data_IF_121708204737
#
_entry.id   IF_121708204737
#
_cell.length_a   1.000
_cell.length_b   1.000
_cell.length_c   1.000
_cell.angle_alpha   90.00
_cell.angle_beta   90.00
_cell.angle_gamma   90.00
#
_symmetry.space_group_name_H-M   'P 1'
#
loop_
_entity.id
_entity.type
_entity.pdbx_description
1 polymer ?
#
# COMPACT_ATOMS: atom_id res chain seq x y z
N UNK A 1 4.62 -6.06 24.94
CA UNK A 1 4.23 -7.36 23.82
C UNK A 1 2.73 -6.95 22.81
N UNK A 2 3.16 -7.00 21.65
CA UNK A 2 2.57 -6.76 20.60
C UNK A 2 1.22 -8.28 20.43
N UNK A 3 0.33 -7.49 20.09
CA UNK A 3 -0.83 -8.68 19.55
C UNK A 3 -1.16 -8.37 18.46
N UNK A 4 -1.26 -10.07 17.49
CA UNK A 4 -1.15 -10.34 16.52
C UNK A 4 -2.64 -10.42 16.10
N UNK A 5 -3.18 -10.24 15.18
CA UNK A 5 -4.46 -10.67 14.70
C UNK A 5 -4.54 -10.86 13.58
N UNK A 6 -4.96 -12.15 13.47
CA UNK A 6 -4.98 -12.64 11.83
C UNK A 6 -6.49 -13.55 11.93
N UNK A 7 -6.98 -13.44 10.29
CA UNK A 7 -8.28 -14.48 10.11
C UNK A 7 -8.12 -15.36 9.58
N UNK A 8 -8.44 -16.98 9.94
CA UNK A 8 -8.40 -18.01 8.89
C UNK A 8 -9.96 -18.12 8.33
N UNK A 9 -9.62 -18.43 6.93
CA UNK A 9 -10.68 -18.42 6.47
C UNK A 9 -10.32 -19.46 5.41
N UNK A 10 -11.49 -20.33 5.06
CA UNK A 10 -11.72 -21.82 4.98
C UNK A 10 -13.12 -21.83 4.32
N UNK A 11 -13.34 -22.93 2.77
CA UNK A 11 -14.69 -23.36 3.10
C UNK A 11 -14.73 -24.42 3.05
N UNK A 12 -16.25 -25.22 3.19
CA UNK A 12 -16.44 -26.77 3.44
C UNK A 12 -15.41 -27.93 2.81
N UNK A 13 -14.74 -27.34 1.65
CA UNK A 13 -14.15 -27.68 0.56
C UNK A 13 -12.92 -28.02 0.45
N UNK A 14 -12.50 -26.77 1.37
CA UNK A 14 -10.31 -26.42 1.81
C UNK A 14 -10.73 -26.70 3.40
N UNK A 15 -11.22 -27.36 3.85
CA UNK A 15 -11.02 -28.09 5.50
C UNK A 15 -9.61 -28.90 5.53
N UNK A 16 -9.32 -29.49 4.90
CA UNK A 16 -7.93 -30.31 4.60
C UNK A 16 -7.21 -30.08 3.54
N UNK A 17 -6.99 -28.51 3.26
CA UNK A 17 -6.52 -28.27 2.17
C UNK A 17 -5.08 -27.36 2.49
N UNK A 18 -3.58 -27.51 1.96
CA UNK A 18 -2.54 -26.80 3.05
C UNK A 18 -3.18 -25.42 3.00
N UNK A 19 -2.76 -24.61 4.02
CA UNK A 19 -2.67 -23.43 4.61
C UNK A 19 -1.79 -22.29 3.23
N UNK A 20 -2.70 -21.17 3.04
CA UNK A 20 -1.98 -19.81 2.58
C UNK A 20 -1.95 -18.79 3.21
N UNK A 21 -0.96 -18.25 3.20
CA UNK A 21 -0.75 -16.99 4.33
C UNK A 21 -0.74 -15.74 3.38
N UNK A 22 -1.16 -14.66 3.19
CA UNK A 22 -1.28 -13.85 2.50
C UNK A 22 -0.53 -12.55 3.37
N UNK A 23 0.22 -12.13 2.26
CA UNK A 23 1.27 -10.69 3.13
C UNK A 23 0.76 -9.82 2.22
N UNK A 24 0.25 -8.46 3.09
CA UNK A 24 -0.28 -7.29 2.28
C UNK A 24 0.31 -6.54 1.88
N UNK A 25 0.03 -5.46 0.89
CA UNK A 25 1.06 -4.51 0.55
C UNK A 25 0.78 -3.40 1.70
N UNK A 26 1.16 -2.47 0.56
CA UNK A 26 1.29 -1.29 1.62
C UNK A 26 2.63 -0.50 1.37
N UNK A 27 3.61 -0.44 2.65
CA UNK A 27 3.44 -0.88 3.55
C UNK A 27 2.31 0.04 4.50
N UNK A 28 1.98 -1.09 5.71
CA UNK A 28 1.42 -0.42 6.67
C UNK A 28 -0.06 -0.84 6.39
N UNK A 29 -0.65 -1.64 5.41
CA UNK A 29 -2.32 -2.24 5.54
C UNK A 29 -2.54 -3.25 6.15
N UNK A 30 -3.79 -3.48 6.57
CA UNK A 30 -4.16 -4.41 6.66
C UNK A 30 -4.59 -5.28 5.89
N UNK A 31 -4.74 -6.75 6.37
CA UNK A 31 -5.34 -7.86 5.39
C UNK A 31 -7.01 -7.33 4.67
N UNK A 32 -7.16 -8.37 4.19
CA UNK A 32 -8.24 -7.62 3.11
C UNK A 32 -9.55 -8.34 4.30
N UNK A 33 -11.05 -7.56 3.87
CA UNK A 33 -12.21 -8.50 4.54
C UNK A 33 -12.86 -8.94 3.91
N UNK A 34 -12.88 -10.22 3.67
CA UNK A 34 -13.94 -10.83 2.60
C UNK A 34 -15.03 -10.77 3.26
N UNK A 35 -16.07 -10.74 2.35
CA UNK A 35 -17.11 -11.04 2.97
C UNK A 35 -18.02 -12.66 2.16
N UNK A 36 -19.29 -12.63 2.76
CA UNK A 36 -19.79 -14.04 2.34
C UNK A 36 -20.36 -14.13 1.16
N UNK A 37 -21.04 -12.95 1.10
CA UNK A 37 -21.73 -12.59 -0.78
C UNK A 37 -21.35 -12.48 -1.66
N UNK A 38 -19.63 -12.41 -1.32
CA UNK A 38 -18.61 -11.39 -2.96
C UNK A 38 -17.63 -11.75 -2.36
N UNK A 39 -16.82 -12.93 -1.94
CA UNK A 39 -15.34 -12.71 -2.33
C UNK A 39 -14.47 -12.05 -3.37
N UNK A 40 -14.98 -11.82 -4.61
CA UNK A 40 -14.46 -11.68 -5.62
C UNK A 40 -12.99 -10.25 -5.43
N UNK A 41 -12.96 -9.85 -4.09
CA UNK A 41 -12.06 -8.58 -4.11
C UNK A 41 -11.31 -9.14 -2.67
N UNK A 42 -9.62 -8.59 -2.52
CA UNK A 42 -9.02 -8.88 -3.68
C UNK A 42 -9.41 -9.93 -4.81
N UNK A 43 -9.06 -9.61 -6.11
CA UNK A 43 -9.09 -10.91 -6.97
C UNK A 43 -8.92 -12.79 -7.22
N UNK A 44 -7.52 -12.47 -6.48
CA UNK A 44 -7.12 -13.68 -6.27
C UNK A 44 -7.44 -14.32 -5.06
N UNK A 45 -8.25 -13.97 -4.34
CA UNK A 45 -8.83 -14.35 -2.96
C UNK A 45 -9.94 -15.66 -3.34
N UNK A 46 -10.69 -15.54 -4.15
CA UNK A 46 -11.56 -16.50 -4.77
C UNK A 46 -10.96 -17.78 -5.35
N UNK A 47 -10.37 -17.45 -6.62
CA UNK A 47 -9.43 -18.50 -6.47
C UNK A 47 -8.10 -19.43 -5.51
N UNK A 48 -7.51 -18.46 -4.63
CA UNK A 48 -6.88 -19.00 -3.38
C UNK A 48 -7.96 -19.67 -2.36
N UNK A 49 -9.00 -19.62 -2.28
CA UNK A 49 -9.98 -20.76 -1.74
C UNK A 49 -10.74 -21.46 -2.12
N UNK A 50 -10.31 -22.25 -3.61
CA UNK A 50 -10.63 -23.23 -4.01
C UNK A 50 -9.18 -23.81 -3.54
N UNK A 51 -8.05 -23.63 -3.68
CA UNK A 51 -6.99 -25.06 -3.09
C UNK A 51 -6.40 -24.66 -1.49
N UNK A 52 -6.71 -24.00 -1.06
CA UNK A 52 -6.06 -23.25 0.86
C UNK A 52 -6.75 -22.46 1.28
N UNK A 53 -6.80 -23.26 2.84
CA UNK A 53 -7.01 -22.27 4.02
C UNK A 53 -6.70 -21.33 3.68
N UNK A 54 -6.86 -19.78 3.65
CA UNK A 54 -6.47 -18.55 4.28
C UNK A 54 -6.08 -18.35 5.85
N UNK A 55 -4.63 -17.53 5.83
CA UNK A 55 -4.50 -17.18 6.54
C UNK A 55 -4.36 -15.19 6.59
N UNK A 56 -5.11 -14.78 6.92
CA UNK A 56 -5.02 -12.59 6.09
C UNK A 56 -4.92 -12.66 7.98
N UNK A 57 -3.12 -12.13 7.75
CA UNK A 57 -3.00 -11.70 8.84
C UNK A 57 -2.97 -9.98 8.56
N UNK A 58 -3.60 -9.50 9.79
CA UNK A 58 -2.92 -8.12 9.64
C UNK A 58 -1.29 -7.45 10.44
N UNK A 59 -0.91 -7.46 9.50
CA UNK A 59 0.56 -7.09 9.91
C UNK A 59 0.91 -5.93 10.87
N UNK A 60 1.82 -5.90 12.01
CA UNK A 60 2.23 -5.57 13.06
C UNK A 60 1.81 -3.93 12.59
N UNK A 61 1.45 -3.16 13.32
CA UNK A 61 1.13 -1.94 13.39
C UNK A 61 -0.07 -1.46 13.07
N UNK A 62 -0.53 -2.45 12.13
CA UNK A 62 -2.00 -2.16 11.02
C UNK A 62 -3.30 -2.71 11.47
N UNK A 63 -4.30 -2.48 11.11
CA UNK A 63 -5.19 -3.19 11.40
C UNK A 63 -5.76 -3.80 13.01
N UNK A 64 -6.02 -4.38 13.20
CA UNK A 64 -6.25 -5.32 14.93
C UNK A 64 -5.26 -5.67 15.68
N UNK A 65 -3.62 -5.85 14.63
CA UNK A 65 -2.56 -5.87 15.03
C UNK A 65 -1.47 -4.36 15.79
N UNK A 66 -2.30 -4.18 16.83
CA UNK A 66 -1.66 -3.33 17.85
C UNK A 66 -1.34 -1.77 17.00
N UNK A 67 -2.81 -0.97 15.82
CA UNK A 67 -2.30 0.10 14.77
C UNK A 67 -1.49 1.13 15.20
N UNK A 68 -0.51 1.79 14.58
CA UNK A 68 -0.37 2.78 15.01
C UNK A 68 -1.07 3.89 14.19
N UNK A 69 -1.43 4.28 15.19
CA UNK A 69 -2.56 5.70 15.32
C UNK A 69 -2.17 7.14 15.76
N UNK A 70 -0.88 7.33 16.32
CA UNK A 70 -0.60 8.58 17.06
C UNK A 70 0.58 8.96 17.19
N UNK A 71 1.94 9.38 16.53
CA UNK A 71 2.75 9.65 17.14
C UNK A 71 3.30 9.78 18.81
N UNK A 72 4.08 8.86 19.25
CA UNK A 72 4.53 9.37 20.26
C UNK A 72 5.82 8.93 20.69
N UNK A 73 6.23 9.81 21.76
CA UNK A 73 7.75 10.33 21.86
C UNK A 73 8.58 11.16 21.16
N UNK A 74 9.65 11.52 21.17
CA UNK A 74 10.77 12.19 20.32
C UNK A 74 11.05 11.38 18.86
N UNK A 75 11.48 12.09 17.86
CA UNK A 75 11.48 12.16 16.63
C UNK A 75 12.04 10.48 16.68
N UNK A 76 13.26 10.19 17.39
CA UNK A 76 14.41 9.01 17.61
C UNK A 76 13.52 8.23 18.04
N UNK A 77 12.82 8.09 19.10
CA UNK A 77 11.96 7.01 19.74
C UNK A 77 11.05 6.06 18.83
N UNK A 78 10.85 7.43 17.96
CA UNK A 78 9.53 7.25 16.35
C UNK A 78 10.48 6.19 15.69
N UNK A 79 11.00 6.86 15.45
CA UNK A 79 12.50 6.41 14.98
C UNK A 79 12.85 5.13 14.57
N UNK A 80 13.24 4.43 15.88
CA UNK A 80 13.61 3.35 16.68
C UNK A 80 11.85 1.92 16.79
N UNK A 81 10.88 2.42 16.81
CA UNK A 81 9.97 2.17 16.71
C UNK A 81 9.36 1.40 15.14
N UNK A 82 9.72 2.17 14.50
CA UNK A 82 9.27 2.13 12.84
C UNK A 82 10.04 1.03 12.87
N UNK A 83 11.33 0.60 13.11
CA UNK A 83 12.51 -0.43 12.40
C UNK A 83 11.44 -1.65 12.87
N UNK A 84 10.90 -1.94 14.15
CA UNK A 84 9.85 -3.52 14.11
C UNK A 84 8.79 -3.44 13.34
N UNK A 85 8.71 -2.54 12.28
CA UNK A 85 7.31 -2.83 11.77
C UNK A 85 7.73 -2.59 9.99
N UNK A 86 8.68 -3.66 10.12
CA UNK A 86 9.92 -3.81 8.57
C UNK A 86 9.57 -5.07 7.80
N UNK A 87 9.84 -5.07 6.65
CA UNK A 87 9.46 -6.85 6.38
C UNK A 87 10.12 -7.92 6.94
N UNK A 88 11.47 -7.64 7.78
CA UNK A 88 12.13 -9.07 8.54
C UNK A 88 11.05 -9.29 9.47
N UNK A 89 10.58 -8.59 10.37
CA UNK A 89 9.67 -8.74 11.78
C UNK A 89 8.86 -9.45 11.35
N UNK A 90 7.57 -8.56 10.12
CA UNK A 90 6.74 -9.38 9.97
C UNK A 90 6.87 -10.80 9.50
N UNK A 91 8.11 -11.31 9.09
CA UNK A 91 8.45 -12.64 8.66
C UNK A 91 8.58 -13.45 9.77
N UNK A 92 8.90 -13.28 10.73
CA UNK A 92 8.96 -13.45 12.20
C UNK A 92 7.77 -13.44 12.53
N UNK A 93 6.86 -12.74 12.81
CA UNK A 93 5.48 -12.99 12.91
C UNK A 93 4.53 -14.46 12.27
N UNK A 94 4.81 -14.40 11.16
CA UNK A 94 4.34 -15.31 10.28
C UNK A 94 5.16 -16.51 10.62
N UNK A 95 6.15 -16.97 11.04
CA UNK A 95 7.08 -17.81 11.60
C UNK A 95 6.37 -18.53 12.86
N UNK A 96 6.11 -17.32 13.99
CA UNK A 96 5.48 -17.58 14.94
C UNK A 96 3.90 -18.13 14.97
N UNK A 97 3.30 -17.33 14.18
CA UNK A 97 1.63 -17.69 13.95
C UNK A 97 1.51 -19.22 13.00
N UNK A 98 2.46 -19.67 12.25
CA UNK A 98 2.74 -20.92 11.63
C UNK A 98 2.96 -21.28 12.54
N UNK A 99 3.92 -21.95 13.57
CA UNK A 99 4.05 -22.69 14.80
C UNK A 99 3.09 -22.63 15.66
N UNK A 100 2.54 -21.55 16.06
CA UNK A 100 0.90 -21.37 16.91
C UNK A 100 -0.02 -22.65 16.31
N UNK A 101 -0.48 -22.25 14.84
CA UNK A 101 -1.61 -22.92 14.41
C UNK A 101 -0.90 -25.18 13.78
N UNK A 102 0.29 -24.94 14.39
CA UNK A 102 0.39 -26.61 14.44
C UNK A 102 0.95 -26.92 12.64
N UNK A 103 1.48 -25.68 12.23
CA UNK A 103 1.64 -26.21 10.57
C UNK A 103 3.02 -26.12 10.40
N UNK A 104 3.68 -27.36 9.78
CA UNK A 104 5.07 -27.51 9.28
C UNK A 104 5.54 -26.61 8.13
N UNK A 105 5.11 -26.30 7.12
CA UNK A 105 4.55 -25.37 6.26
C UNK A 105 3.17 -25.75 5.11
N UNK A 106 3.32 -23.96 4.55
CA UNK A 106 2.30 -23.26 4.27
C UNK A 106 3.06 -22.69 2.73
N UNK A 107 1.93 -22.48 1.91
CA UNK A 107 1.71 -21.17 0.94
C UNK A 107 1.98 -19.76 0.90
N UNK A 108 2.63 -18.98 0.53
CA UNK A 108 2.61 -18.03 0.89
C UNK A 108 2.30 -16.92 -0.18
N UNK A 109 1.89 -15.94 -0.36
CA UNK A 109 1.20 -15.04 -1.61
C UNK A 109 1.58 -13.10 -1.14
N UNK A 110 2.43 -13.26 -1.52
CA UNK A 110 3.00 -11.51 -1.29
C UNK A 110 2.64 -10.70 -2.12
N UNK A 111 1.68 -9.28 -1.92
CA UNK A 111 1.36 -8.40 -2.81
C UNK A 111 1.74 -6.86 -2.74
N UNK A 112 2.30 -6.48 -3.49
CA UNK A 112 2.74 -5.26 -3.48
C UNK A 112 4.20 -5.28 -2.29
N UNK A 113 4.53 -4.58 -1.54
CA UNK A 113 4.91 -4.77 -0.52
C UNK A 113 5.23 -6.15 0.32
N UNK A 114 4.34 -6.75 0.21
CA UNK A 114 4.16 -7.91 0.39
C UNK A 114 4.57 -8.82 -0.19
N UNK A 115 4.89 -8.69 -1.41
CA UNK A 115 6.32 -9.00 -2.02
C UNK A 115 7.67 -9.13 -1.85
N UNK A 116 8.14 -7.99 -1.24
CA UNK A 116 9.39 -7.44 -0.75
C UNK A 116 9.25 -8.41 0.56
N UNK A 117 8.66 -8.59 1.53
CA UNK A 117 8.71 -9.17 2.56
C UNK A 117 8.71 -10.89 2.11
N UNK A 118 8.08 -11.21 1.54
CA UNK A 118 8.31 -12.43 0.46
C UNK A 118 9.45 -12.80 0.28
N UNK A 119 10.38 -12.02 -0.44
CA UNK A 119 11.35 -12.28 -0.52
C UNK A 119 13.03 -12.41 0.62
N UNK A 120 12.15 -11.43 1.74
CA UNK A 120 12.98 -12.10 3.10
C UNK A 120 12.30 -12.84 3.53
N UNK A 121 10.95 -14.24 3.46
CA UNK A 121 10.73 -14.99 3.84
C UNK A 121 11.02 -16.07 3.30
N UNK A 122 11.69 -16.30 2.16
CA UNK A 122 12.20 -16.87 1.03
C UNK A 122 13.97 -17.39 1.37
N UNK A 123 14.19 -16.39 1.63
CA UNK A 123 15.95 -16.09 2.06
C UNK A 123 16.02 -16.41 3.39
N UNK A 124 15.32 -16.63 4.12
CA UNK A 124 15.66 -16.56 6.45
C UNK A 124 14.70 -17.93 6.05
N UNK A 125 13.75 -18.44 5.73
CA UNK A 125 12.21 -19.32 6.61
C UNK A 125 12.07 -20.42 4.81
N UNK A 126 12.81 -20.62 3.62
CA UNK A 126 12.93 -20.94 3.00
C UNK A 126 12.01 -23.00 2.91
N UNK A 127 12.26 -23.63 3.71
CA UNK A 127 11.76 -24.45 4.88
C UNK A 127 10.73 -24.81 4.90
N UNK A 128 9.84 -24.14 5.19
CA UNK A 128 8.70 -23.42 5.78
C UNK A 128 7.65 -23.07 4.79
N UNK A 129 8.20 -22.84 3.69
CA UNK A 129 7.53 -22.95 2.50
C UNK A 129 7.13 -23.76 1.53
N UNK A 130 5.38 -24.34 0.82
CA UNK A 130 5.45 -25.07 0.15
C UNK A 130 5.84 -24.26 -0.93
N UNK A 131 5.62 -23.05 -1.30
CA UNK A 131 5.01 -22.19 -2.66
C UNK A 131 5.52 -20.94 -2.41
N UNK A 132 5.91 -19.97 -3.08
CA UNK A 132 5.71 -18.44 -3.44
C UNK A 132 5.09 -17.94 -4.02
N UNK A 133 4.22 -16.75 -3.85
CA UNK A 133 3.20 -16.63 -5.35
C UNK A 133 3.67 -14.83 -4.77
N UNK A 134 3.84 -14.33 -6.44
CA UNK A 134 3.94 -12.88 -6.37
C UNK A 134 3.23 -11.99 -7.27
N UNK A 135 2.58 -11.02 -6.54
CA UNK A 135 1.86 -10.06 -7.17
C UNK A 135 1.98 -9.00 -6.92
N UNK A 136 2.66 -8.19 -8.02
CA UNK A 136 2.74 -6.72 -8.39
C UNK A 136 4.30 -6.05 -7.28
N UNK A 137 4.79 -7.00 -6.82
CA UNK A 137 5.73 -6.95 -5.61
C UNK A 137 6.88 -7.71 -5.57
N UNK A 138 7.71 -7.37 -7.09
CA UNK A 138 8.94 -7.72 -6.92
C UNK A 138 10.20 -6.00 -6.84
N UNK A 139 10.91 -7.09 -5.62
CA UNK A 139 11.54 -5.79 -5.40
C UNK A 139 12.92 -5.49 -6.55
N UNK A 140 13.78 -4.11 -6.78
CA UNK A 140 15.00 -3.94 -7.24
C UNK A 140 15.80 -4.38 -6.54
N UNK A 141 16.23 -5.35 -6.28
CA UNK A 141 17.22 -5.75 -5.43
C UNK A 141 18.72 -5.44 -5.59
N UNK A 142 19.74 -4.72 -5.04
CA UNK A 142 21.18 -4.50 -5.25
C UNK A 142 20.76 -2.77 -5.95
N UNK A 143 19.59 -2.01 -6.21
CA UNK A 143 19.74 -0.78 -6.90
C UNK A 143 19.45 -0.06 -5.79
N UNK A 144 20.06 1.27 -6.11
CA UNK A 144 19.99 2.33 -5.40
C UNK A 144 18.52 3.15 -5.23
N UNK A 145 18.14 3.91 -3.93
CA UNK A 145 16.42 4.11 -4.08
C UNK A 145 16.90 5.47 -5.53
N UNK A 146 17.42 6.30 -5.71
CA UNK A 146 17.61 7.00 -6.82
C UNK A 146 17.33 6.57 -7.88
N UNK A 147 17.98 5.32 -8.32
CA UNK A 147 17.42 4.67 -9.61
C UNK A 147 16.11 3.99 -9.52
N UNK A 148 15.70 3.90 -8.13
CA UNK A 148 13.98 3.09 -8.82
C UNK A 148 13.10 4.49 -8.69
N UNK A 149 13.56 5.39 -8.09
CA UNK A 149 12.57 7.10 -8.47
C UNK A 149 12.85 7.56 -9.58
N UNK A 150 13.91 7.43 -10.70
CA UNK A 150 14.60 8.14 -11.63
C UNK A 150 13.72 6.93 -12.18
N UNK A 151 13.18 6.11 -12.11
CA UNK A 151 12.66 4.89 -13.14
C UNK A 151 11.32 5.24 -13.15
N UNK A 152 10.74 5.12 -12.34
CA UNK A 152 9.51 5.57 -11.97
C UNK A 152 9.34 7.00 -12.17
N UNK A 153 9.77 8.14 -12.32
CA UNK A 153 9.55 9.31 -12.79
C UNK A 153 9.76 9.47 -14.44
N UNK A 154 10.06 8.72 -14.88
CA UNK A 154 10.13 8.54 -16.74
C UNK A 154 8.85 8.15 -16.70
N UNK A 155 8.60 7.10 -15.84
CA UNK A 155 6.99 6.49 -15.97
C UNK A 155 5.80 7.69 -15.71
N UNK A 156 5.95 7.88 -14.75
CA UNK A 156 5.25 8.99 -14.63
C UNK A 156 5.03 10.25 -15.43
N UNK A 157 6.34 10.95 -15.91
CA UNK A 157 6.38 11.53 -16.77
C UNK A 157 5.78 11.19 -17.94
N UNK A 158 5.94 9.89 -18.83
CA UNK A 158 5.31 9.56 -20.05
C UNK A 158 3.98 9.67 -19.70
N UNK A 159 2.77 8.96 -18.55
CA UNK A 159 1.75 8.34 -18.61
C UNK A 159 1.05 9.92 -18.14
N UNK A 160 1.24 11.32 -17.97
CA UNK A 160 1.39 12.50 -17.45
C UNK A 160 0.78 13.04 -18.96
N UNK A 161 2.37 12.77 -19.93
CA UNK A 161 2.02 13.08 -21.47
C UNK A 161 0.98 12.63 -22.20
N UNK A 162 0.72 11.18 -21.84
CA UNK A 162 -0.47 10.50 -22.33
C UNK A 162 -1.79 10.91 -21.92
N UNK A 163 -1.59 11.08 -20.84
CA UNK A 163 -3.31 11.77 -20.04
C UNK A 163 -3.76 13.11 -21.10
N UNK A 164 -2.79 14.38 -20.62
CA UNK A 164 -2.77 15.38 -21.47
C UNK A 164 -3.10 16.27 -23.04
N UNK A 165 -2.54 14.57 -23.64
CA UNK A 165 -2.54 14.15 -25.18
C UNK A 165 -4.14 13.48 -25.21
N UNK A 166 -4.71 12.95 -24.33
CA UNK A 166 -5.82 12.70 -24.74
C UNK A 166 -7.19 13.87 -23.85
N UNK A 167 -6.30 14.57 -23.29
CA UNK A 167 -7.35 15.38 -22.32
C UNK A 167 -6.58 16.61 -22.48
N UNK A 168 -6.41 17.86 -23.47
CA UNK A 168 -5.20 18.48 -23.12
C UNK A 168 -5.95 20.05 -22.74
N UNK A 169 -7.16 20.02 -22.85
CA UNK A 169 -7.97 21.52 -21.64
C UNK A 169 -7.53 20.98 -20.22
N UNK A 170 -7.71 19.89 -19.78
CA UNK A 170 -7.12 19.52 -18.25
C UNK A 170 -6.08 20.42 -17.70
N UNK A 171 -4.99 19.95 -18.46
CA UNK A 171 -4.01 20.89 -18.40
C UNK A 171 -4.13 22.28 -17.64
N UNK A 172 -4.72 23.06 -18.09
CA UNK A 172 -5.69 24.61 -17.58
C UNK A 172 -6.49 24.42 -16.23
N UNK A 173 -7.16 23.67 -16.32
CA UNK A 173 -7.89 22.82 -14.86
C UNK A 173 -7.50 22.40 -14.21
N UNK A 174 -6.01 21.45 -14.28
CA UNK A 174 -5.15 21.52 -13.15
C UNK A 174 -4.21 22.44 -12.23
N UNK A 175 -3.43 23.52 -13.60
CA UNK A 175 -2.92 24.89 -13.14
C UNK A 175 -4.46 25.38 -12.49
N UNK A 176 -5.52 25.38 -12.21
CA UNK A 176 -6.47 26.26 -11.63
C UNK A 176 -6.73 25.76 -10.48
N UNK A 177 -6.78 24.72 -10.23
CA UNK A 177 -6.53 23.44 -8.93
C UNK A 177 -5.75 23.57 -8.19
N UNK A 178 -4.05 23.64 -8.83
CA UNK A 178 -3.22 23.97 -7.63
C UNK A 178 -2.79 25.60 -7.44
N UNK A 179 -3.32 26.21 -8.13
CA UNK A 179 -2.89 28.10 -8.07
C UNK A 179 -4.12 28.34 -6.52
N UNK A 180 -5.19 27.50 -6.61
CA UNK A 180 -6.33 27.36 -5.58
C UNK A 180 -5.29 26.77 -4.55
N UNK A 181 -4.95 25.74 -4.63
CA UNK A 181 -3.79 25.06 -3.46
C UNK A 181 -3.19 25.79 -3.07
N UNK A 182 -2.18 26.56 -3.84
CA UNK A 182 -1.12 27.13 -3.54
C UNK A 182 -1.84 28.76 -2.78
N UNK A 183 -2.88 29.22 -3.02
CA UNK A 183 -3.35 30.24 -2.31
C UNK A 183 -3.89 30.01 -0.77
N UNK A 184 -3.80 28.68 -0.89
CA UNK A 184 -4.41 28.16 0.60
C UNK A 184 -5.82 27.92 1.03
N UNK A 185 -6.73 28.12 -0.30
CA UNK A 185 -7.75 28.33 -0.40
C UNK A 185 -8.85 27.07 -0.32
N UNK A 186 -8.15 26.16 -1.10
CA UNK A 186 -8.15 24.32 -1.35
C UNK A 186 -8.54 23.97 -0.19
N UNK A 187 -9.63 23.46 0.62
CA UNK A 187 -9.92 22.24 1.48
C UNK A 187 -10.62 21.48 1.33
N UNK A 188 -10.82 20.37 1.62
CA UNK A 188 -11.20 18.86 1.77
C UNK A 188 -12.30 19.63 3.02
N UNK A 189 -13.57 18.11 2.60
CA UNK A 189 -14.69 18.63 3.45
C UNK A 189 -14.44 18.82 4.87
N UNK A 190 -13.78 18.00 5.61
CA UNK A 190 -12.80 18.51 7.06
C UNK A 190 -12.51 19.49 7.28
N UNK A 191 -11.97 20.48 6.30
CA UNK A 191 -11.74 21.43 6.91
C UNK A 191 -10.19 21.63 6.45
N UNK A 192 -9.35 20.27 6.33
CA UNK A 192 -8.37 20.60 6.16
C UNK A 192 -7.87 21.30 4.84
N UNK A 193 -6.25 22.10 4.74
CA UNK A 193 -5.87 22.84 3.95
C UNK A 193 -5.15 21.59 2.63
N UNK A 194 -5.62 21.48 1.63
CA UNK A 194 -5.04 21.05 0.61
C UNK A 194 -3.97 21.64 -0.33
N UNK A 195 -2.93 21.66 -0.01
CA UNK A 195 -1.67 22.24 -0.73
C UNK A 195 -1.49 21.16 -2.12
N UNK A 196 -0.62 22.19 -3.07
CA UNK A 196 0.25 21.68 -4.05
C UNK A 196 0.66 19.90 -3.86
N UNK A 197 1.36 19.78 -3.48
CA UNK A 197 2.19 18.84 -2.98
C UNK A 197 1.02 17.81 -3.29
N UNK A 198 -0.05 17.65 -2.30
CA UNK A 198 -1.21 16.80 -2.16
C UNK A 198 -2.26 16.80 -3.69
N UNK A 199 -2.42 18.02 -3.65
CA UNK A 199 -3.15 18.05 -5.46
C UNK A 199 -2.39 16.96 -6.22
N UNK A 200 -0.67 17.33 -6.45
CA UNK A 200 0.06 16.81 -7.41
C UNK A 200 -0.01 14.67 -6.90
N UNK A 201 -0.33 14.88 -5.92
CA UNK A 201 -0.31 13.14 -5.63
C UNK A 201 -1.52 12.57 -6.36
N UNK A 202 -2.53 13.33 -6.68
CA UNK A 202 -3.42 12.83 -7.84
C UNK A 202 -2.92 11.73 -9.03
N UNK A 203 -1.85 12.46 -9.34
CA UNK A 203 -0.75 11.70 -10.49
C UNK A 203 -0.43 10.21 -10.35
N UNK A 204 -1.20 9.83 -9.04
CA UNK A 204 -0.89 8.30 -9.07
C UNK A 204 -2.13 7.91 -9.48
N UNK A 205 -3.14 8.32 -9.56
CA UNK A 205 -4.69 7.57 -10.58
C UNK A 205 -3.98 7.26 -11.83
N UNK A 206 -2.93 7.65 -12.13
CA UNK A 206 -2.36 7.20 -13.89
C UNK A 206 -1.87 6.07 -13.66
N UNK A 207 -1.78 5.71 -12.74
CA UNK A 207 -1.28 4.17 -12.62
C UNK A 207 -2.03 3.01 -12.48
N UNK A 208 -3.22 3.32 -12.37
CA UNK A 208 -4.37 2.14 -11.86
C UNK A 208 -4.87 2.04 -13.21
N UNK A 209 -6.31 1.65 -13.34
CA UNK A 209 -7.23 1.36 -14.51
C UNK A 209 -8.40 2.16 -14.31
N UNK A 210 -8.40 2.47 -15.29
CA UNK A 210 -9.87 4.32 -15.40
C UNK A 210 -9.39 5.18 -14.59
N UNK A 211 -8.14 5.28 -13.87
CA UNK A 211 -7.67 6.53 -13.24
C UNK A 211 -7.21 7.96 -13.84
N UNK A 212 -7.55 7.46 -15.38
CA UNK A 212 -7.11 8.70 -16.16
C UNK A 212 -8.68 9.44 -16.39
N UNK A 213 -9.65 8.40 -17.03
CA UNK A 213 -11.03 8.95 -16.59
C UNK A 213 -11.46 9.98 -15.50
N UNK A 214 -11.13 9.11 -14.24
CA UNK A 214 -11.25 9.56 -12.96
C UNK A 214 -11.07 11.20 -12.31
N UNK A 215 -9.83 11.22 -13.27
CA UNK A 215 -9.08 12.42 -13.22
C UNK A 215 -9.94 13.35 -13.93
N UNK A 216 -10.07 13.39 -15.47
CA UNK A 216 -10.88 13.80 -16.24
C UNK A 216 -12.16 14.71 -15.43
N UNK A 217 -12.76 13.25 -14.84
CA UNK A 217 -14.28 13.49 -14.60
C UNK A 217 -14.48 14.64 -13.19
N UNK A 218 -13.14 14.56 -12.17
CA UNK A 218 -12.67 15.34 -11.53
C UNK A 218 -12.63 16.34 -11.93
N UNK A 219 -12.18 16.53 -12.96
CA UNK A 219 -11.27 18.13 -13.30
C UNK A 219 -12.64 18.53 -14.07
N UNK A 220 -13.74 18.33 -14.59
CA UNK A 220 -14.93 18.93 -14.89
C UNK A 220 -15.58 19.89 -13.92
N UNK A 221 -15.73 19.60 -12.76
CA UNK A 221 -16.16 20.60 -11.62
C UNK A 221 -15.30 22.10 -11.55
N UNK A 222 -15.76 22.87 -11.27
CA UNK A 222 -15.43 23.56 -10.75
C UNK A 222 -14.75 23.58 -9.22
N UNK A 223 -13.32 23.98 -8.87
CA UNK A 223 -12.53 23.55 -7.91
C UNK A 223 -12.92 24.56 -6.34
N UNK A 224 -13.81 25.58 -6.72
CA UNK A 224 -14.71 26.03 -5.41
C UNK A 224 -16.15 25.27 -5.14
N UNK A 225 -16.53 24.32 -5.75
CA UNK A 225 -17.48 23.54 -5.60
C UNK A 225 -17.45 22.32 -4.22
N UNK A 226 -18.88 22.39 -4.00
CA UNK A 226 -18.65 21.17 -2.86
C UNK A 226 -18.57 19.58 -3.52
N UNK A 227 -19.09 19.44 -4.75
CA UNK A 227 -18.50 17.75 -5.35
C UNK A 227 -17.37 17.72 -5.68
N UNK A 228 -16.76 18.68 -6.14
CA UNK A 228 -15.16 18.95 -6.94
C UNK A 228 -14.22 18.57 -5.16
N UNK A 229 -15.04 19.02 -4.10
CA UNK A 229 -14.25 19.00 -2.46
C UNK A 229 -14.03 17.68 -2.34
N UNK A 230 -15.70 17.23 -2.47
CA UNK A 230 -16.03 15.43 -1.85
C UNK A 230 -15.05 15.04 -2.67
N UNK A 231 -15.42 14.74 -4.44
CA UNK A 231 -14.27 13.92 -5.05
C UNK A 231 -12.61 13.81 -5.01
N UNK A 232 -12.33 15.30 -4.91
CA UNK A 232 -10.63 15.12 -4.48
C UNK A 232 -10.31 14.84 -3.18
N UNK A 233 -11.51 14.53 -2.18
CA UNK A 233 -10.75 13.85 -0.58
C UNK A 233 -10.99 12.35 -0.99
N UNK A 234 -11.63 11.85 -1.75
CA UNK A 234 -12.15 10.73 -2.21
C UNK A 234 -10.77 9.86 -2.89
N UNK A 235 -10.72 10.80 -4.09
CA UNK A 235 -9.52 10.43 -5.14
C UNK A 235 -8.27 10.36 -4.61
N UNK A 236 -7.67 11.46 -3.34
CA UNK A 236 -6.56 11.95 -2.83
C UNK A 236 -5.96 10.56 -2.42
N UNK A 237 -4.60 9.97 -2.92
CA UNK A 237 -4.27 9.02 -2.01
C UNK A 237 -3.78 8.66 -0.91
N UNK A 238 -3.37 7.75 0.08
CA UNK A 238 -3.01 8.03 1.14
C UNK A 238 -3.99 9.03 2.01
N UNK A 239 -4.70 8.74 2.35
CA UNK A 239 -5.74 9.37 3.41
C UNK A 239 -5.28 8.71 5.05
N UNK A 240 -5.26 9.79 5.77
CA UNK A 240 -4.63 9.52 7.25
C UNK A 240 -5.26 8.21 8.11
N UNK A 241 -5.75 7.80 6.97
CA UNK A 241 -6.31 6.11 7.86
C UNK A 241 -4.92 5.36 8.26
N UNK A 242 -4.33 5.07 6.80
CA UNK A 242 -2.40 4.33 6.98
C UNK A 242 -1.59 5.31 6.75
N UNK A 243 -1.35 5.75 8.47
CA UNK A 243 0.15 6.54 8.32
C UNK A 243 1.53 6.28 8.47
N UNK A 244 1.43 4.55 8.30
CA UNK A 244 2.67 3.93 8.14
C UNK A 244 3.39 4.26 6.62
N UNK A 245 2.45 4.27 5.82
CA UNK A 245 2.93 4.18 4.47
C UNK A 245 3.30 5.49 3.99
N UNK A 246 3.45 6.44 4.40
CA UNK A 246 4.21 7.82 4.13
C UNK A 246 5.55 7.49 4.76
N UNK A 247 6.00 7.06 6.47
CA UNK A 247 6.47 7.35 6.90
C UNK A 247 7.82 6.04 6.02
N UNK A 248 7.50 5.15 5.82
CA UNK A 248 8.38 4.00 6.00
C UNK A 248 7.96 3.33 4.83
N UNK A 249 7.39 4.02 3.75
CA UNK A 249 7.25 2.98 2.42
C UNK A 249 8.75 3.26 1.53
N UNK A 250 9.70 3.99 1.76
CA UNK A 250 10.45 4.71 0.87
C UNK A 250 11.88 3.74 1.58
N UNK A 251 11.74 3.46 3.08
CA UNK A 251 12.84 2.67 2.72
C UNK A 251 12.70 0.98 3.00
N UNK A 252 11.47 0.48 2.21
CA UNK A 252 11.43 -0.85 1.53
C UNK A 252 12.51 -0.58 0.38
N UNK A 253 12.85 0.38 -0.27
CA UNK A 253 14.17 0.25 -1.52
C UNK A 253 15.20 0.54 -0.66
N UNK A 254 15.24 0.37 -0.10
CA UNK A 254 16.81 0.63 0.74
C UNK A 254 17.36 -0.32 1.37
N UNK A 255 18.80 -0.34 1.72
CA UNK A 255 19.25 -1.50 2.23
C UNK A 255 20.39 -0.72 3.26
N UNK A 256 20.65 -0.97 4.19
CA UNK A 256 21.88 -0.20 4.61
C UNK A 256 22.17 1.27 4.88
N UNK A 257 21.47 1.77 4.37
CA UNK A 257 21.82 3.61 3.37
C UNK A 257 20.46 4.35 3.97
N UNK A 258 20.95 5.54 4.31
CA UNK A 258 19.95 6.62 4.82
C UNK A 258 19.40 7.30 3.48
N UNK A 259 17.94 6.86 2.92
CA UNK A 259 17.56 7.73 2.02
C UNK A 259 17.42 9.16 1.61
N UNK A 260 17.05 9.71 2.97
CA UNK A 260 17.11 11.03 3.19
C UNK A 260 15.75 11.64 2.19
N UNK A 261 14.51 11.29 1.83
CA UNK A 261 13.57 11.33 1.23
C UNK A 261 14.11 11.65 -0.30
N UNK A 262 14.84 10.55 -1.16
CA UNK A 262 14.91 10.53 -2.14
C UNK A 262 14.00 10.66 -3.09
N UNK A 263 12.77 10.75 -3.11
CA UNK A 263 11.35 11.33 -3.80
C UNK A 263 11.55 12.18 -4.15
N UNK A 264 11.95 13.21 -2.90
CA UNK A 264 12.06 14.82 -3.27
C UNK A 264 12.84 15.65 -3.98
N UNK A 265 14.24 14.53 -4.73
CA UNK A 265 15.46 14.94 -5.16
C UNK A 265 15.29 14.80 -6.79
#
# INVERSE_FOLDING_TARGET
TSEFYARLVSTRHTQDKPWLVFLQGGPGCESPRPTLVDPGFPGWLRRALDDYRLVLLDQRGTGLSSPVSEPVGSAADQAEYLTHLRADEIVEDCEDLRRHLGVEQWAALGQSFGGFTMLRYLSVHSSSLLAGYFTGGLSAVGRSTDEVYTTCYHTMQAKSEQYYRRFPGDRDRMRAVLDLAASGELRAPNGDPVGPSRVRSLGHLLGGSGGAEKLHYLLEYEPTSRCFRYDLADLLPFGGRNVLYTVIHESSYADGVTTNWAAAR
#
